data_IF_052808432127
#
_entry.id   IF_052808432127
#
_cell.length_a   1.000
_cell.length_b   1.000
_cell.length_c   1.000
_cell.angle_alpha   90.00
_cell.angle_beta   90.00
_cell.angle_gamma   90.00
#
_symmetry.space_group_name_H-M   'P 1'
#
loop_
_entity.id
_entity.type
_entity.pdbx_description
1 polymer ?
#
# COMPACT_ATOMS: atom_id res chain seq x y z
N UNK A 1 2.86 -18.20 5.42
CA UNK A 1 2.28 -17.81 3.72
C UNK A 1 3.55 -17.11 3.38
N UNK A 2 3.42 -17.51 2.14
CA UNK A 2 4.33 -17.14 1.11
C UNK A 2 3.76 -15.55 0.22
N UNK A 3 4.43 -14.90 0.51
CA UNK A 3 4.44 -13.28 -0.23
C UNK A 3 5.36 -12.73 -1.39
N UNK A 4 5.48 -13.36 -1.73
CA UNK A 4 7.30 -12.87 -3.00
C UNK A 4 6.24 -12.66 -4.01
N UNK A 5 5.34 -13.26 -4.97
CA UNK A 5 4.48 -13.13 -5.70
C UNK A 5 3.27 -12.45 -5.37
N UNK A 6 2.82 -11.98 -4.43
CA UNK A 6 1.87 -11.18 -4.08
C UNK A 6 1.54 -10.06 -4.23
N UNK A 7 0.95 -9.15 -4.78
CA UNK A 7 0.40 -7.77 -4.82
C UNK A 7 -0.39 -7.28 -3.45
N UNK A 8 0.21 -6.93 -2.35
CA UNK A 8 -1.30 -6.15 -1.72
C UNK A 8 -1.69 -4.51 -1.36
N UNK A 9 -2.70 -4.18 -1.50
CA UNK A 9 -3.39 -3.09 -1.42
C UNK A 9 -3.78 -3.18 0.14
N UNK A 10 -2.92 -1.89 0.92
CA UNK A 10 -3.04 -1.09 2.20
C UNK A 10 -4.31 -0.23 2.16
N UNK A 11 -5.14 0.04 2.26
CA UNK A 11 -6.26 1.39 2.19
C UNK A 11 -5.82 1.91 3.40
N UNK A 12 -6.01 3.37 3.45
CA UNK A 12 -5.37 4.52 4.81
C UNK A 12 -4.27 4.40 4.85
N UNK A 13 -3.03 3.58 3.87
CA UNK A 13 -2.09 3.45 4.28
C UNK A 13 -0.90 4.43 4.99
N UNK A 14 -1.62 5.94 4.54
CA UNK A 14 -0.75 6.92 5.35
C UNK A 14 -1.19 7.15 6.57
N UNK A 15 -2.54 6.65 7.29
CA UNK A 15 -2.46 6.77 8.16
C UNK A 15 -1.63 6.29 9.63
N UNK A 16 -1.81 5.86 10.83
CA UNK A 16 -0.53 5.29 11.99
C UNK A 16 -0.45 3.87 12.04
N UNK A 17 -1.41 3.17 11.80
CA UNK A 17 -1.60 1.84 11.69
C UNK A 17 -1.35 1.13 10.19
N UNK A 18 -1.52 1.98 9.03
CA UNK A 18 -1.16 1.90 7.76
C UNK A 18 0.09 1.73 7.69
N UNK A 19 0.99 2.51 8.50
CA UNK A 19 2.56 2.88 8.23
C UNK A 19 3.27 2.02 9.00
N UNK A 20 2.51 2.06 10.05
CA UNK A 20 3.29 1.11 11.01
C UNK A 20 3.46 -0.50 10.62
N UNK A 21 2.14 -1.23 9.84
CA UNK A 21 1.81 -2.46 9.70
C UNK A 21 2.77 -2.67 8.39
N UNK A 22 2.94 -1.58 7.07
CA UNK A 22 4.01 -1.81 6.11
C UNK A 22 5.05 -2.13 6.82
N UNK A 23 5.82 -0.80 7.47
CA UNK A 23 6.85 -1.31 8.49
C UNK A 23 7.34 -2.10 8.97
N UNK A 24 6.39 -3.09 9.38
CA UNK A 24 6.44 -4.00 10.48
C UNK A 24 6.38 -5.14 9.03
N UNK A 25 5.29 -5.31 8.44
CA UNK A 25 5.44 -6.66 7.66
C UNK A 25 6.43 -6.82 6.43
N UNK A 26 7.41 -5.41 6.46
CA UNK A 26 8.31 -5.46 5.24
C UNK A 26 9.98 -6.27 6.35
N UNK A 27 9.46 -6.34 7.53
CA UNK A 27 10.80 -6.64 8.17
C UNK A 27 10.79 -8.02 8.38
N UNK A 28 9.60 -9.11 7.77
CA UNK A 28 9.85 -10.41 7.59
C UNK A 28 9.44 -11.12 6.49
N UNK A 29 8.71 -10.02 5.71
CA UNK A 29 7.70 -10.66 4.12
C UNK A 29 8.57 -9.57 3.15
N UNK A 30 8.51 -10.17 1.97
CA UNK A 30 9.17 -9.43 1.04
C UNK A 30 7.90 -10.00 -0.19
N UNK A 31 6.84 -8.98 -0.29
CA UNK A 31 6.09 -9.02 -1.19
C UNK A 31 6.24 -8.45 -2.69
N UNK A 32 5.84 -8.65 -3.61
CA UNK A 32 6.02 -8.42 -5.49
C UNK A 32 5.84 -6.88 -4.82
N UNK A 33 4.38 -6.03 -4.51
CA UNK A 33 4.36 -4.84 -4.39
C UNK A 33 3.41 -4.66 -3.42
N UNK A 34 3.47 -3.49 -2.57
CA UNK A 34 2.68 -2.92 -1.73
C UNK A 34 1.83 -1.43 -2.64
N UNK A 35 0.48 -1.74 -2.73
CA UNK A 35 -0.37 -0.46 -2.91
C UNK A 35 -0.86 0.76 -2.06
N UNK A 36 -0.34 1.64 -1.52
CA UNK A 36 -0.87 1.97 -0.79
C UNK A 36 -1.85 3.26 -1.34
N UNK A 37 -3.29 2.83 -0.59
CA UNK A 37 -4.52 3.81 -1.24
C UNK A 37 -4.94 5.14 -0.05
N UNK A 38 -5.24 6.15 -0.60
CA UNK A 38 -5.18 7.49 0.67
C UNK A 38 -5.35 8.57 -0.34
N UNK A 39 -6.17 9.39 0.47
CA UNK A 39 -6.88 10.69 -0.29
C UNK A 39 -5.58 11.93 0.16
N UNK A 40 -4.49 11.63 1.08
CA UNK A 40 -3.39 12.86 0.97
C UNK A 40 -1.82 12.34 -0.08
N UNK A 41 -2.13 13.62 -0.94
CA UNK A 41 -1.28 13.30 -1.43
C UNK A 41 0.46 13.25 -1.11
N UNK A 42 0.67 14.49 -0.11
CA UNK A 42 1.72 14.36 0.24
C UNK A 42 2.52 13.44 1.26
N UNK A 43 1.25 12.96 2.22
CA UNK A 43 1.66 11.44 2.95
C UNK A 43 2.21 10.56 2.14
N UNK A 44 1.61 10.31 1.31
CA UNK A 44 1.84 8.83 0.21
C UNK A 44 3.11 9.33 -0.42
N UNK A 45 3.40 10.42 -0.91
CA UNK A 45 5.26 10.81 -1.13
C UNK A 45 5.88 10.69 -0.53
N UNK A 46 5.71 10.76 0.47
CA UNK A 46 6.79 11.13 1.79
C UNK A 46 6.91 9.40 1.89
N UNK A 47 6.06 8.51 2.04
CA UNK A 47 5.86 7.26 2.46
C UNK A 47 6.63 6.71 1.44
N UNK A 48 6.23 6.38 0.22
CA UNK A 48 6.73 6.43 -1.15
C UNK A 48 8.39 6.50 -2.00
N UNK A 49 8.86 7.47 -1.10
CA UNK A 49 9.95 8.08 -1.12
C UNK A 49 11.46 8.04 -0.28
N UNK A 50 10.56 7.15 1.00
CA UNK A 50 11.20 6.65 1.84
C UNK A 50 12.09 5.51 2.02
N UNK A 51 13.59 5.93 1.86
CA UNK A 51 14.54 4.67 0.94
C UNK A 51 14.72 3.60 2.02
N UNK A 52 14.20 3.45 2.94
CA UNK A 52 13.70 2.32 3.42
C UNK A 52 12.98 1.42 2.49
N UNK A 53 12.10 1.81 1.92
CA UNK A 53 11.50 0.73 1.63
C UNK A 53 11.33 0.09 -0.13
N UNK A 54 13.21 0.77 -0.63
CA UNK A 54 13.65 0.03 -1.86
C UNK A 54 12.84 0.02 -2.71
N UNK A 55 11.90 1.14 -2.96
CA UNK A 55 10.69 0.77 -4.06
C UNK A 55 9.71 -0.05 -4.63
N UNK A 56 9.52 -0.77 -3.10
CA UNK A 56 8.42 -1.85 -3.12
C UNK A 56 6.92 -1.13 -2.69
N UNK A 57 6.79 -0.04 -2.83
CA UNK A 57 5.44 0.50 -2.68
C UNK A 57 5.32 1.83 -4.11
N UNK A 58 3.65 1.30 -4.31
CA UNK A 58 3.45 2.00 -5.33
C UNK A 58 1.92 3.12 -4.88
N UNK A 59 1.78 4.33 -5.14
CA UNK A 59 0.51 4.94 -4.89
C UNK A 59 -0.65 4.87 -5.26
N UNK A 60 -1.53 4.88 -5.25
CA UNK A 60 -2.93 5.37 -5.41
C UNK A 60 -3.90 6.20 -4.93
N UNK A 61 -3.63 7.36 -5.38
CA UNK A 61 -4.69 8.52 -4.54
C UNK A 61 -6.20 7.78 -4.81
N UNK A 62 -6.93 8.07 -3.57
CA UNK A 62 -8.11 8.10 -3.94
C UNK A 62 -9.00 8.14 -2.30
N UNK A 63 -10.84 7.89 -2.18
CA UNK A 63 -11.30 7.50 -1.49
C UNK A 63 -12.47 6.33 -1.40
N UNK A 64 -12.08 5.43 -0.14
CA UNK A 64 -13.01 3.69 0.12
C UNK A 64 -14.23 4.54 -0.44
N UNK A 65 -14.67 5.53 0.15
CA UNK A 65 -16.07 5.86 -0.71
C UNK A 65 -16.62 5.81 -2.55
N UNK A 66 -15.95 6.33 -3.03
CA UNK A 66 -15.54 5.83 -4.30
C UNK A 66 -15.45 4.56 -4.79
N UNK A 67 -16.52 4.72 -4.77
CA UNK A 67 -16.57 2.73 -5.20
C UNK A 67 -15.89 2.03 -6.94
N UNK A 68 -16.08 3.03 -7.62
CA UNK A 68 -15.24 2.73 -8.84
C UNK A 68 -13.64 2.72 -9.28
N UNK A 69 -13.41 4.52 -8.19
CA UNK A 69 -11.97 4.44 -7.37
C UNK A 69 -10.91 3.16 -6.86
N UNK A 70 -12.44 2.64 -5.69
CA UNK A 70 -12.09 1.72 -4.89
C UNK A 70 -11.32 0.43 -6.20
N UNK A 71 -12.35 0.26 -6.74
CA UNK A 71 -12.18 -1.25 -7.87
C UNK A 71 -11.19 -0.87 -8.69
N UNK A 72 -10.99 0.02 -9.26
CA UNK A 72 -9.25 0.43 -9.88
C UNK A 72 -8.03 0.01 -8.94
N UNK A 73 -8.39 0.55 -8.06
CA UNK A 73 -7.04 0.10 -7.38
C UNK A 73 -6.63 -1.60 -6.90
N UNK A 74 -8.23 -2.24 -6.67
CA UNK A 74 -8.14 -3.05 -6.25
C UNK A 74 -7.34 -4.42 -7.21
N UNK A 75 -7.68 -3.92 -8.93
CA UNK A 75 -7.29 -4.43 -9.79
C UNK A 75 -6.23 -5.57 -9.54
N UNK A 76 -5.76 -6.72 -9.63
CA UNK A 76 -4.85 -7.40 -9.59
C UNK A 76 -4.34 -7.31 -8.19
N UNK A 77 -4.64 -7.06 -7.58
CA UNK A 77 -4.33 -7.09 -5.85
C UNK A 77 -4.89 -8.54 -5.64
N UNK A 78 -3.80 -9.22 -4.74
CA UNK A 78 -4.28 -10.76 -3.90
C UNK A 78 -4.76 -10.57 -2.40
N UNK A 79 -4.09 -9.69 -2.02
CA UNK A 79 -4.59 -9.20 -0.49
C UNK A 79 -5.07 -7.87 -0.13
N UNK A 80 -5.91 -7.75 0.47
CA UNK A 80 -6.42 -6.19 0.98
C UNK A 80 -6.55 -5.90 2.31
N UNK A 81 -5.55 -4.95 2.90
CA UNK A 81 -5.53 -4.47 4.50
C UNK A 81 -6.26 -3.17 4.58
#
# INVERSE_FOLDING_TARGET
>A
MDYTNKIILVTGATGSFGSNFIRHFLKSHAPKRIRIYSRDEHKQADLINDEYYGGVLDGFIGDVRDKDRLRRAMTGVDIVI
#
